data_IF_725271217964
#
_entry.id   IF_725271217964
#
_cell.length_a   1.000
_cell.length_b   1.000
_cell.length_c   1.000
_cell.angle_alpha   90.00
_cell.angle_beta   90.00
_cell.angle_gamma   90.00
#
_symmetry.space_group_name_H-M   'P 1'
#
loop_
_entity.id
_entity.type
_entity.pdbx_description
1 polymer ?
#
# COMPACT_ATOMS: atom_id res chain seq x y z
N UNK A 1 15.22 -38.56 -2.19
CA UNK A 1 15.87 -37.22 -1.21
C UNK A 1 16.77 -36.42 -1.81
N UNK A 2 16.49 -35.27 -1.88
CA UNK A 2 16.91 -33.87 -2.61
C UNK A 2 17.52 -33.96 -3.64
N UNK A 3 17.24 -33.54 -4.98
CA UNK A 3 17.55 -33.41 -6.15
C UNK A 3 17.08 -32.31 -6.95
N UNK A 4 16.44 -31.31 -6.24
CA UNK A 4 15.69 -30.07 -6.80
C UNK A 4 16.35 -28.64 -7.00
N UNK A 5 17.58 -28.26 -6.64
CA UNK A 5 17.88 -27.13 -6.87
C UNK A 5 19.06 -26.80 -7.70
N UNK A 6 19.45 -27.86 -8.83
CA UNK A 6 20.77 -27.57 -9.52
C UNK A 6 20.60 -26.92 -10.76
N UNK A 7 20.37 -25.64 -10.78
CA UNK A 7 19.84 -24.90 -11.65
C UNK A 7 20.65 -23.41 -11.28
N UNK A 8 21.32 -23.04 -11.28
CA UNK A 8 21.31 -21.26 -11.19
C UNK A 8 20.82 -20.24 -10.48
N UNK A 9 19.87 -21.16 -9.50
CA UNK A 9 18.83 -19.85 -9.17
C UNK A 9 19.61 -18.72 -8.74
N UNK A 10 20.00 -17.57 -9.09
CA UNK A 10 19.88 -16.45 -8.31
C UNK A 10 20.89 -16.16 -7.02
N UNK A 11 21.86 -15.35 -7.82
CA UNK A 11 22.93 -14.58 -6.20
C UNK A 11 23.05 -12.98 -6.71
N UNK A 12 22.47 -12.89 -5.56
CA UNK A 12 22.25 -11.31 -5.33
C UNK A 12 23.38 -10.35 -5.53
N UNK A 13 24.59 -11.19 -5.95
CA UNK A 13 25.68 -10.48 -5.23
C UNK A 13 26.31 -10.27 -7.30
N UNK A 14 25.65 -11.09 -7.96
CA UNK A 14 26.37 -11.05 -9.44
C UNK A 14 25.79 -9.67 -9.88
N UNK A 15 26.72 -9.02 -10.30
CA UNK A 15 26.13 -7.37 -11.08
C UNK A 15 25.58 -7.72 -12.77
N UNK A 16 25.77 -8.99 -12.96
CA UNK A 16 25.41 -9.38 -14.40
C UNK A 16 23.70 -9.63 -14.28
N UNK A 17 23.30 -9.95 -13.11
CA UNK A 17 21.92 -9.96 -13.25
C UNK A 17 21.02 -9.41 -12.99
N UNK A 18 21.87 -7.81 -12.70
CA UNK A 18 21.24 -6.64 -12.35
C UNK A 18 20.67 -6.13 -14.33
N UNK A 19 20.57 -6.77 -14.97
CA UNK A 19 20.48 -6.58 -16.45
C UNK A 19 19.12 -7.12 -16.87
N UNK A 20 18.97 -8.48 -16.06
CA UNK A 20 17.82 -9.04 -16.26
C UNK A 20 16.09 -8.81 -16.13
N UNK A 21 16.13 -7.30 -14.88
CA UNK A 21 15.24 -6.70 -14.65
C UNK A 21 14.36 -5.40 -14.84
N UNK A 22 15.29 -5.27 -16.41
CA UNK A 22 15.69 -4.22 -16.99
C UNK A 22 14.09 -3.46 -17.78
N UNK A 23 13.49 -4.09 -18.13
CA UNK A 23 12.67 -4.10 -19.18
C UNK A 23 11.16 -4.84 -18.45
N UNK A 24 11.09 -6.14 -18.34
CA UNK A 24 10.16 -7.06 -18.98
C UNK A 24 9.01 -7.07 -18.32
N UNK A 25 8.58 -6.18 -17.49
CA UNK A 25 7.20 -5.93 -17.11
C UNK A 25 6.93 -4.48 -17.16
N UNK A 26 7.13 -3.75 -18.02
CA UNK A 26 6.45 -2.69 -18.08
C UNK A 26 5.05 -2.83 -18.62
N UNK A 27 4.33 -2.40 -17.78
CA UNK A 27 2.89 -1.84 -18.28
C UNK A 27 2.02 -2.74 -19.43
N UNK A 28 2.02 -3.87 -19.41
CA UNK A 28 1.08 -4.54 -20.65
C UNK A 28 0.93 -5.77 -20.62
N UNK A 29 1.78 -6.50 -19.49
CA UNK A 29 0.88 -8.26 -19.91
C UNK A 29 -0.64 -8.30 -19.61
N UNK A 30 -1.30 -9.03 -20.92
CA UNK A 30 -2.96 -9.22 -20.88
C UNK A 30 -3.32 -10.19 -19.81
N UNK A 31 -4.63 -9.87 -19.80
CA UNK A 31 -5.10 -10.67 -18.46
C UNK A 31 -4.69 -12.08 -18.86
N UNK A 32 -4.63 -13.17 -20.07
CA UNK A 32 -3.90 -14.22 -20.37
C UNK A 32 -2.60 -13.87 -19.90
N UNK A 33 -2.17 -13.46 -20.07
CA UNK A 33 -0.47 -13.56 -19.03
C UNK A 33 -0.50 -13.40 -17.85
N UNK A 34 -1.37 -12.82 -16.91
CA UNK A 34 -1.93 -13.13 -15.68
C UNK A 34 -1.82 -14.26 -15.09
N UNK A 35 -3.07 -14.50 -15.66
CA UNK A 35 -3.72 -15.53 -15.58
C UNK A 35 -2.94 -16.97 -15.91
N UNK A 36 -1.91 -17.07 -16.80
CA UNK A 36 -1.11 -17.96 -17.25
C UNK A 36 0.28 -18.36 -16.14
N UNK A 37 0.40 -16.93 -15.76
CA UNK A 37 1.38 -16.52 -14.78
C UNK A 37 1.04 -17.28 -13.16
N UNK A 38 -0.08 -17.31 -12.85
CA UNK A 38 -1.04 -17.56 -11.71
C UNK A 38 -0.95 -18.95 -11.88
N UNK A 39 -0.72 -20.07 -13.11
CA UNK A 39 -0.76 -21.44 -13.06
C UNK A 39 -1.97 -21.93 -12.89
N UNK A 40 -3.34 -21.26 -13.06
CA UNK A 40 -4.48 -21.51 -12.53
C UNK A 40 -4.65 -23.22 -13.31
N UNK A 41 -4.79 -24.24 -12.15
CA UNK A 41 -4.51 -25.63 -12.87
C UNK A 41 -6.01 -26.62 -12.38
N UNK A 42 -6.46 -25.60 -11.63
CA UNK A 42 -7.68 -26.41 -11.07
C UNK A 42 -8.97 -25.27 -11.87
N UNK A 43 -10.10 -25.54 -12.06
CA UNK A 43 -10.82 -25.19 -12.57
C UNK A 43 -12.28 -24.63 -11.38
N UNK A 44 -11.92 -24.88 -10.15
CA UNK A 44 -12.99 -23.90 -9.05
C UNK A 44 -11.88 -22.69 -8.91
N UNK A 45 -10.66 -22.74 -9.43
CA UNK A 45 -9.43 -21.83 -8.75
C UNK A 45 -9.84 -20.53 -10.32
N UNK A 46 -9.99 -21.16 -11.86
CA UNK A 46 -10.12 -20.43 -12.87
C UNK A 46 -11.74 -20.19 -12.62
N UNK A 47 -13.01 -20.32 -11.90
CA UNK A 47 -13.92 -20.06 -11.76
C UNK A 47 -13.98 -19.00 -10.61
N UNK A 48 -13.37 -19.38 -9.47
CA UNK A 48 -13.56 -17.96 -9.04
C UNK A 48 -12.53 -16.25 -9.27
N UNK A 49 -11.59 -17.11 -9.90
CA UNK A 49 -11.14 -15.20 -10.91
C UNK A 49 -12.11 -15.31 -11.71
N UNK A 50 -12.96 -15.74 -12.81
CA UNK A 50 -14.27 -15.10 -13.17
C UNK A 50 -15.08 -14.84 -12.60
N UNK A 51 -15.62 -15.16 -10.72
CA UNK A 51 -16.91 -14.39 -10.47
C UNK A 51 -16.35 -13.00 -10.28
N UNK A 52 -15.05 -12.83 -9.34
CA UNK A 52 -14.07 -11.78 -8.94
C UNK A 52 -14.29 -10.92 -9.94
N UNK A 53 -13.75 -11.62 -11.54
CA UNK A 53 -13.70 -10.12 -12.60
C UNK A 53 -15.19 -9.71 -12.71
N UNK A 54 -16.05 -10.37 -12.74
CA UNK A 54 -18.06 -9.92 -13.12
C UNK A 54 -17.89 -9.20 -11.33
N UNK A 55 -17.48 -9.27 -10.36
CA UNK A 55 -18.11 -8.55 -9.48
C UNK A 55 -19.08 -9.88 -8.57
N UNK A 56 -19.39 -11.14 -8.83
CA UNK A 56 -20.07 -11.69 -8.14
C UNK A 56 -19.66 -12.62 -6.67
N UNK A 57 -19.87 -11.24 -5.78
CA UNK A 57 -19.59 -11.97 -4.73
C UNK A 57 -20.28 -13.17 -4.03
N UNK A 58 -20.89 -13.58 -4.78
CA UNK A 58 -22.09 -14.80 -3.61
C UNK A 58 -21.47 -15.89 -4.39
N UNK A 59 -21.30 -16.31 -5.73
CA UNK A 59 -20.38 -17.09 -6.46
C UNK A 59 -18.93 -17.49 -5.91
N UNK A 60 -18.22 -16.26 -5.51
CA UNK A 60 -16.62 -16.39 -4.67
C UNK A 60 -16.97 -16.70 -3.43
N UNK A 61 -17.78 -16.78 -2.88
CA UNK A 61 -18.27 -16.84 -1.29
C UNK A 61 -18.24 -18.43 -1.43
N UNK A 62 -19.17 -19.13 -2.17
CA UNK A 62 -19.68 -20.37 -2.58
C UNK A 62 -18.84 -21.39 -3.08
N UNK A 63 -17.25 -20.71 -4.13
CA UNK A 63 -16.04 -20.95 -4.11
C UNK A 63 -14.91 -21.16 -3.32
N UNK A 64 -15.13 -20.41 -2.48
CA UNK A 64 -14.18 -20.45 -1.06
C UNK A 64 -14.69 -21.01 -0.30
N UNK A 65 -16.17 -21.48 0.03
CA UNK A 65 -16.19 -22.98 0.66
C UNK A 65 -16.15 -23.98 0.38
N UNK A 66 -15.99 -23.80 -1.35
CA UNK A 66 -15.54 -25.29 -1.53
C UNK A 66 -13.94 -25.45 -1.86
N UNK A 67 -13.41 -24.78 -0.87
CA UNK A 67 -11.42 -24.92 -0.76
C UNK A 67 -10.86 -24.60 -1.90
N UNK A 68 -11.69 -23.73 -2.83
CA UNK A 68 -10.54 -22.91 -4.05
C UNK A 68 -9.16 -22.47 -3.53
N UNK A 69 -8.38 -22.47 -4.46
CA UNK A 69 -7.18 -21.84 -4.49
C UNK A 69 -7.44 -20.28 -4.41
N UNK A 70 -7.55 -19.82 -3.21
CA UNK A 70 -7.85 -18.06 -3.57
C UNK A 70 -6.89 -17.39 -3.44
N UNK A 71 -5.65 -17.55 -3.52
CA UNK A 71 -3.98 -16.72 -3.70
C UNK A 71 -4.26 -15.93 -4.95
N UNK A 72 -4.58 -16.53 -6.19
CA UNK A 72 -4.72 -16.38 -7.52
C UNK A 72 -5.49 -15.14 -7.86
N UNK A 73 -6.95 -15.71 -7.11
CA UNK A 73 -8.21 -14.72 -7.14
C UNK A 73 -8.04 -13.08 -6.26
N UNK A 74 -6.87 -13.49 -5.38
CA UNK A 74 -6.74 -11.89 -4.74
C UNK A 74 -5.32 -11.13 -5.62
N UNK A 75 -4.76 -11.70 -6.17
CA UNK A 75 -3.71 -11.48 -7.13
C UNK A 75 -4.47 -10.78 -8.44
N UNK A 76 -5.25 -10.84 -8.68
CA UNK A 76 -6.26 -10.36 -10.13
C UNK A 76 -7.14 -9.58 -9.70
N UNK A 77 -7.84 -9.62 -8.36
CA UNK A 77 -9.08 -8.59 -7.82
C UNK A 77 -7.58 -7.29 -7.23
N UNK A 78 -6.46 -7.69 -6.85
CA UNK A 78 -5.92 -6.30 -6.78
C UNK A 78 -5.40 -5.92 -8.05
N UNK A 79 -5.15 -6.62 -8.99
CA UNK A 79 -4.79 -5.84 -10.15
C UNK A 79 -5.82 -5.26 -11.30
N UNK A 80 -6.76 -5.91 -11.33
CA UNK A 80 -8.07 -5.18 -11.68
C UNK A 80 -8.77 -4.34 -11.00
N UNK A 81 -8.01 -3.69 -9.62
CA UNK A 81 -8.89 -2.53 -8.76
C UNK A 81 -10.18 -3.05 -8.41
N UNK A 82 -10.32 -4.23 -7.88
CA UNK A 82 -11.79 -4.62 -7.37
C UNK A 82 -12.31 -4.31 -6.44
N UNK A 83 -13.36 -4.35 -5.74
CA UNK A 83 -14.09 -3.80 -5.07
C UNK A 83 -13.42 -4.19 -3.56
N UNK A 84 -13.06 -3.12 -2.40
CA UNK A 84 -12.33 -3.19 -1.00
C UNK A 84 -13.00 -4.74 -0.49
N UNK A 85 -14.70 -4.50 -0.49
CA UNK A 85 -14.95 -5.58 -0.09
C UNK A 85 -15.19 -7.35 -0.67
N UNK A 86 -14.76 -7.17 -1.73
CA UNK A 86 -14.09 -8.74 -2.27
C UNK A 86 -12.43 -8.69 -2.61
N UNK A 87 -11.61 -7.65 -2.27
CA UNK A 87 -10.43 -8.34 -1.27
C UNK A 87 -10.32 -8.33 -0.21
N UNK A 88 -11.39 -7.45 0.71
CA UNK A 88 -11.36 -8.28 2.06
C UNK A 88 -11.50 -9.85 2.46
N UNK A 89 -12.94 -9.79 1.83
CA UNK A 89 -13.11 -11.50 1.47
C UNK A 89 -11.85 -12.68 1.18
N UNK A 90 -11.08 -12.33 0.04
CA UNK A 90 -10.38 -12.63 -0.64
C UNK A 90 -8.78 -13.26 0.49
N UNK A 91 -9.11 -12.22 1.31
CA UNK A 91 -7.82 -11.86 1.92
C UNK A 91 -7.63 -12.25 3.18
N UNK A 92 -8.74 -12.38 3.86
CA UNK A 92 -9.20 -12.71 5.16
C UNK A 92 -9.27 -14.74 4.69
N UNK A 93 -9.66 -15.27 3.43
CA UNK A 93 -9.20 -16.48 2.97
C UNK A 93 -8.06 -16.92 2.85
N UNK A 94 -7.10 -16.07 2.73
CA UNK A 94 -5.47 -16.41 1.84
C UNK A 94 -4.31 -16.68 2.95
N UNK A 95 -4.37 -17.65 3.04
CA UNK A 95 -3.20 -18.33 4.11
C UNK A 95 -2.04 -17.53 3.60
N UNK A 96 -1.48 -17.23 2.40
CA UNK A 96 -0.70 -16.78 1.90
C UNK A 96 -0.16 -15.79 0.75
N UNK A 97 -0.51 -14.47 1.78
CA UNK A 97 -0.45 -13.15 1.76
C UNK A 97 0.96 -12.94 0.78
N UNK A 98 1.76 -13.44 1.95
CA UNK A 98 3.55 -13.22 2.17
C UNK A 98 4.02 -13.56 1.26
N UNK A 99 3.47 -14.93 0.46
CA UNK A 99 4.54 -15.76 -1.03
C UNK A 99 4.57 -14.81 -1.82
N UNK A 100 5.77 -15.03 -3.09
CA UNK A 100 5.93 -14.93 -3.66
C UNK A 100 5.04 -15.28 -4.84
N UNK A 101 4.02 -14.36 -5.20
CA UNK A 101 2.95 -14.95 -6.48
C UNK A 101 2.31 -14.16 -6.85
N UNK A 102 2.29 -13.61 -8.17
CA UNK A 102 4.10 -13.41 -8.76
C UNK A 102 4.63 -12.88 -7.76
N UNK A 103 4.19 -11.96 -6.85
CA UNK A 103 4.71 -10.82 -5.44
C UNK A 103 4.25 -10.79 -4.69
N UNK A 104 4.24 -10.74 -3.53
CA UNK A 104 3.62 -10.66 -2.26
C UNK A 104 2.68 -10.10 -2.57
N UNK A 105 1.37 -10.05 -1.51
CA UNK A 105 0.06 -9.07 -1.92
C UNK A 105 0.14 -7.99 -1.56
N UNK A 106 0.85 -7.05 -0.39
CA UNK A 106 1.32 -5.44 -0.68
C UNK A 106 1.73 -5.13 -1.92
N UNK A 107 2.79 -5.89 -2.23
CA UNK A 107 3.69 -5.21 -3.32
C UNK A 107 2.45 -4.93 -4.62
N UNK A 108 2.02 -6.50 -4.67
CA UNK A 108 1.08 -6.57 -6.11
C UNK A 108 0.16 -5.27 -5.91
N UNK A 109 -0.80 -5.04 -4.20
CA UNK A 109 -1.49 -3.99 -4.26
C UNK A 109 -0.65 -2.51 -4.69
N UNK A 110 0.26 -2.51 -4.14
CA UNK A 110 1.36 -0.72 -4.53
C UNK A 110 1.70 -0.74 -5.89
N UNK A 111 1.74 -1.70 -7.01
CA UNK A 111 1.82 -2.19 -8.40
C UNK A 111 0.90 -1.85 -8.96
N UNK A 112 -0.44 -1.63 -8.31
CA UNK A 112 -1.68 -1.71 -8.95
C UNK A 112 -2.12 -0.62 -8.97
N UNK A 113 -1.91 0.48 -7.42
CA UNK A 113 -2.03 1.46 -7.48
C UNK A 113 -1.63 2.31 -8.07
N UNK A 114 -0.29 2.31 -8.40
CA UNK A 114 0.81 2.86 -9.16
C UNK A 114 0.39 3.06 -10.45
N UNK A 115 -0.20 1.91 -11.00
CA UNK A 115 -0.61 1.76 -12.55
C UNK A 115 -1.78 2.46 -12.75
N UNK A 116 -2.71 2.39 -11.88
CA UNK A 116 -3.87 3.21 -12.36
C UNK A 116 -3.63 5.00 -11.36
N UNK A 117 -2.64 5.31 -10.77
CA UNK A 117 -2.39 6.52 -10.89
C UNK A 117 -1.83 6.99 -11.78
N UNK A 118 -0.83 6.30 -12.65
CA UNK A 118 -0.16 6.95 -13.87
C UNK A 118 -1.36 6.81 -15.41
N UNK A 119 -2.21 5.83 -15.39
CA UNK A 119 -3.45 5.88 -16.20
C UNK A 119 -4.43 6.67 -16.18
N UNK A 120 -4.20 7.82 -14.51
CA UNK A 120 -5.58 8.75 -14.49
C UNK A 120 -6.94 8.28 -13.77
N UNK A 121 -6.45 6.56 -13.40
CA UNK A 121 -7.65 6.19 -12.59
C UNK A 121 -7.40 6.61 -11.08
N UNK A 122 -9.03 6.18 -10.86
CA UNK A 122 -9.15 6.39 -9.37
C UNK A 122 -8.44 5.54 -8.27
N UNK A 123 -7.72 5.83 -7.27
CA UNK A 123 -7.08 5.73 -6.54
C UNK A 123 -8.15 5.27 -5.09
N UNK A 124 -9.46 5.44 -5.10
CA UNK A 124 -10.20 4.98 -4.51
C UNK A 124 -10.51 3.88 -3.78
N UNK A 125 -10.50 3.90 -2.35
CA UNK A 125 -10.49 2.22 -1.69
C UNK A 125 -9.38 2.04 -1.84
N UNK A 126 -7.87 2.20 -2.48
CA UNK A 126 -7.02 2.00 -1.91
C UNK A 126 -6.04 1.80 -0.91
N UNK A 127 -6.53 2.79 0.15
CA UNK A 127 -6.31 2.45 1.49
C UNK A 127 -7.09 1.24 2.28
N UNK A 128 -8.18 1.37 1.84
CA UNK A 128 -9.07 0.18 2.28
C UNK A 128 -8.66 -1.27 1.84
N UNK A 129 -8.38 -1.75 0.91
CA UNK A 129 -7.62 -2.83 0.41
C UNK A 129 -6.24 -3.28 0.94
N UNK A 130 -5.79 -1.92 1.41
CA UNK A 130 -4.17 -2.18 2.02
C UNK A 130 -4.93 -2.16 3.82
N UNK A 131 -5.71 -1.68 3.95
CA UNK A 131 -5.89 -2.32 5.43
C UNK A 131 -6.58 -3.72 5.64
N UNK A 132 -7.20 -3.95 4.21
CA UNK A 132 -7.75 -5.53 4.67
C UNK A 132 -6.71 -6.71 4.45
N UNK A 133 -5.46 -6.56 3.83
CA UNK A 133 -4.80 -7.21 3.38
C UNK A 133 -3.69 -7.27 4.71
N UNK A 134 -3.42 -6.31 5.53
CA UNK A 134 -2.85 -5.73 6.96
C UNK A 134 -3.36 -6.60 8.03
N UNK A 135 -4.59 -6.22 7.57
CA UNK A 135 -5.88 -6.97 8.74
C UNK A 135 -5.36 -8.71 8.58
N UNK A 136 -5.35 -9.44 7.37
CA UNK A 136 -5.31 -10.24 7.00
C UNK A 136 -3.52 -10.97 7.44
N UNK A 137 -2.73 -10.42 7.74
CA UNK A 137 -1.72 -10.41 8.01
C UNK A 137 -0.48 -10.32 7.19
N UNK A 138 -0.80 -9.50 5.82
CA UNK A 138 -0.03 -8.91 5.15
C UNK A 138 1.19 -8.58 5.61
N UNK A 139 2.30 -8.58 5.37
CA UNK A 139 3.55 -7.92 5.53
C UNK A 139 4.10 -6.56 4.56
N UNK A 140 3.89 -5.50 5.16
CA UNK A 140 3.69 -4.29 5.04
C UNK A 140 5.35 -4.17 4.62
N UNK A 141 6.26 -4.89 5.01
CA UNK A 141 7.69 -4.94 4.57
C UNK A 141 8.30 -5.81 3.33
N UNK A 142 6.93 -6.46 3.53
CA UNK A 142 7.06 -7.51 2.41
C UNK A 142 8.33 -7.26 0.63
N UNK A 143 9.29 -8.15 0.47
CA UNK A 143 10.09 -7.66 -0.84
C UNK A 143 9.49 -8.29 -1.91
N UNK A 144 9.29 -7.56 -3.04
CA UNK A 144 9.38 -7.88 -4.53
C UNK A 144 10.18 -8.02 -5.06
N UNK A 145 10.06 -8.09 -6.83
CA UNK A 145 11.27 -7.79 -7.87
C UNK A 145 12.16 -6.90 -7.32
N UNK A 146 13.22 -6.60 -7.72
CA UNK A 146 14.44 -5.18 -7.55
C UNK A 146 14.49 -5.41 -6.19
N UNK A 147 14.55 -6.43 -5.40
CA UNK A 147 14.27 -5.81 -3.75
C UNK A 147 13.31 -4.92 -3.52
N UNK A 148 11.99 -4.70 -4.45
CA UNK A 148 11.54 -3.06 -3.82
C UNK A 148 10.38 -3.97 -2.92
N UNK A 149 10.26 -2.84 -2.03
CA UNK A 149 9.01 -2.60 -0.74
C UNK A 149 7.95 -1.95 -1.32
N UNK A 150 6.77 -2.24 -1.35
CA UNK A 150 5.57 -1.08 -1.77
C UNK A 150 6.14 0.02 -1.37
N UNK A 151 6.46 0.76 -0.72
CA UNK A 151 7.24 1.90 -0.37
C UNK A 151 8.23 2.47 -1.77
N UNK A 152 9.20 1.42 -2.04
CA UNK A 152 9.43 1.84 -2.88
C UNK A 152 8.91 2.23 -4.03
N UNK A 153 8.29 0.65 -4.69
CA UNK A 153 7.28 1.46 -5.76
C UNK A 153 6.47 2.71 -6.19
N UNK A 154 5.84 3.18 -4.81
CA UNK A 154 5.28 4.21 -4.73
C UNK A 154 6.11 5.32 -4.64
N UNK A 155 7.27 5.46 -4.17
CA UNK A 155 8.39 6.69 -4.22
C UNK A 155 8.50 6.83 -5.49
N UNK A 156 9.32 5.46 -6.24
CA UNK A 156 9.84 5.88 -7.75
C UNK A 156 8.08 6.59 -8.26
N UNK A 157 7.25 6.27 -8.42
CA UNK A 157 5.99 6.68 -9.13
C UNK A 157 5.55 8.22 -9.16
N UNK A 158 5.82 8.60 -7.80
CA UNK A 158 5.92 9.44 -7.20
C UNK A 158 7.23 10.84 -8.14
N UNK A 159 8.14 10.44 -8.42
CA UNK A 159 9.39 10.37 -8.70
C UNK A 159 8.57 10.92 -10.57
N UNK A 160 7.91 9.77 -10.78
CA UNK A 160 7.80 9.70 -12.16
C UNK A 160 6.93 11.11 -12.63
N UNK A 161 5.54 11.20 -11.53
CA UNK A 161 4.24 11.93 -11.96
C UNK A 161 4.44 13.19 -11.61
N UNK A 162 6.10 13.63 -11.01
CA UNK A 162 6.22 14.70 -10.47
C UNK A 162 6.71 15.60 -11.47
N UNK A 163 8.15 14.52 -12.51
CA UNK A 163 8.63 14.95 -13.75
C UNK A 163 7.57 15.06 -15.47
N UNK A 164 6.54 14.45 -14.67
CA UNK A 164 5.30 14.58 -16.00
C UNK A 164 4.44 15.96 -15.57
N UNK A 165 4.01 16.21 -14.39
CA UNK A 165 3.37 17.55 -13.64
C UNK A 165 4.45 19.05 -14.26
N UNK A 166 5.64 18.58 -14.63
CA UNK A 166 6.24 19.65 -14.64
C UNK A 166 6.46 19.78 -16.25
N UNK A 167 6.46 18.70 -17.33
CA UNK A 167 5.70 18.68 -18.45
C UNK A 167 4.71 19.39 -18.71
N UNK A 168 3.65 18.95 -17.96
CA UNK A 168 2.15 19.57 -18.27
C UNK A 168 1.75 20.59 -18.18
N UNK A 169 2.50 20.97 -16.94
CA UNK A 169 1.98 22.54 -16.74
C UNK A 169 2.64 23.92 -17.32
N UNK A 170 3.72 23.62 -18.60
CA UNK A 170 3.67 24.04 -19.71
C UNK A 170 2.63 24.22 -20.94
N UNK A 171 2.18 23.05 -21.03
CA UNK A 171 0.90 22.96 -22.56
C UNK A 171 -0.17 22.94 -21.22
N UNK A 172 -0.39 22.53 -20.77
CA UNK A 172 -2.54 22.15 -20.26
C UNK A 172 -2.51 22.44 -19.06
N UNK A 173 -3.09 23.35 -18.55
CA UNK A 173 -3.29 23.46 -16.54
C UNK A 173 -4.83 22.23 -16.29
N UNK A 174 -5.38 21.54 -17.16
CA UNK A 174 -6.08 20.82 -16.89
C UNK A 174 -5.53 19.79 -16.68
N UNK A 175 -5.01 18.88 -17.51
CA UNK A 175 -3.93 17.60 -17.72
C UNK A 175 -2.91 18.02 -15.84
N UNK A 176 -2.50 19.30 -15.97
CA UNK A 176 -1.32 19.41 -14.58
C UNK A 176 -2.27 19.23 -13.47
N UNK A 177 -3.20 19.85 -13.17
CA UNK A 177 -4.59 19.48 -11.99
C UNK A 177 -4.94 17.75 -11.55
N UNK A 178 -4.87 17.52 -13.02
CA UNK A 178 -5.45 15.84 -12.82
C UNK A 178 -4.08 15.42 -12.47
N UNK A 179 -2.94 15.47 -12.56
CA UNK A 179 -1.56 14.67 -12.39
C UNK A 179 -1.44 14.50 -11.18
N UNK A 180 -1.40 16.28 -10.25
CA UNK A 180 -1.12 16.84 -9.04
C UNK A 180 -2.26 16.19 -7.91
N UNK A 181 -3.56 15.90 -8.49
CA UNK A 181 -4.22 15.35 -7.83
C UNK A 181 -4.31 13.68 -7.24
N UNK A 182 -3.60 12.92 -8.59
CA UNK A 182 -3.17 12.07 -8.54
C UNK A 182 -2.30 11.79 -7.69
N UNK A 183 -0.87 12.56 -7.78
CA UNK A 183 0.07 12.59 -6.84
C UNK A 183 -0.07 12.37 -5.56
N UNK A 184 -1.44 13.92 -4.96
CA UNK A 184 -1.77 13.93 -3.67
C UNK A 184 -2.23 12.82 -3.22
N UNK A 185 -3.16 11.57 -3.88
CA UNK A 185 -3.34 10.79 -3.51
C UNK A 185 -2.19 9.53 -3.37
N UNK A 186 -1.54 9.42 -4.08
CA UNK A 186 -0.23 8.64 -3.38
C UNK A 186 0.56 9.10 -2.70
N UNK A 187 0.63 10.53 -2.42
CA UNK A 187 1.61 10.78 -1.13
C UNK A 187 0.50 10.39 -0.05
N UNK A 188 -0.66 10.38 -0.02
CA UNK A 188 -1.38 9.82 1.36
C UNK A 188 -1.53 8.14 1.37
N UNK A 189 -1.32 7.69 0.48
CA UNK A 189 -0.90 6.21 0.45
C UNK A 189 0.21 6.07 0.69
N UNK A 190 1.62 6.70 0.60
CA UNK A 190 2.80 6.65 0.60
C UNK A 190 2.97 6.87 2.64
N UNK A 191 2.44 8.14 3.13
CA UNK A 191 2.10 8.32 4.60
C UNK A 191 1.32 7.04 5.04
N UNK A 192 0.38 6.62 4.40
CA UNK A 192 -0.20 5.72 5.21
C UNK A 192 0.40 3.79 5.50
N UNK A 193 1.28 3.77 4.72
CA UNK A 193 2.11 2.83 4.61
C UNK A 193 3.19 2.98 5.88
N UNK A 194 3.81 4.22 6.06
CA UNK A 194 4.80 4.54 7.09
C UNK A 194 3.56 4.61 8.24
N UNK A 195 2.49 4.85 8.50
CA UNK A 195 1.57 4.95 9.35
C UNK A 195 1.52 3.19 10.05
N UNK A 196 1.25 2.73 9.06
CA UNK A 196 1.25 1.15 9.18
C UNK A 196 2.50 -0.32 9.65
N UNK A 197 3.84 0.89 9.49
CA UNK A 197 4.68 0.12 10.07
C UNK A 197 5.96 -0.16 8.75
N UNK A 198 5.68 0.36 7.67
CA UNK A 198 6.00 0.36 6.44
C UNK A 198 7.50 1.14 6.67
N UNK A 199 9.15 0.64 6.65
CA UNK A 199 9.79 0.49 7.22
C UNK A 199 10.76 1.43 5.67
N UNK A 200 10.64 2.61 5.76
CA UNK A 200 11.47 3.91 4.80
C UNK A 200 13.08 3.95 4.70
N UNK A 201 13.59 3.24 5.61
CA UNK A 201 15.13 3.42 5.76
C UNK A 201 15.68 1.19 5.18
N UNK A 202 14.67 0.75 4.76
CA UNK A 202 14.70 -0.41 3.98
C UNK A 202 15.52 -0.29 2.59
N UNK A 203 16.47 -0.95 2.30
CA UNK A 203 17.38 -0.63 0.94
C UNK A 203 16.78 -1.34 0.39
N UNK A 204 16.11 -1.10 -1.36
CA UNK A 204 16.73 -2.17 -2.25
C UNK A 204 17.79 -2.71 -2.78
N UNK A 205 17.49 -3.53 -4.11
CA UNK A 205 18.06 -4.12 -4.81
C UNK A 205 19.52 -3.08 -5.45
N UNK A 206 19.02 -1.90 -5.24
CA UNK A 206 20.28 -0.53 -5.51
C UNK A 206 20.95 -0.08 -4.48
N UNK A 207 20.62 -0.85 -3.39
CA UNK A 207 21.21 0.05 -1.82
C UNK A 207 20.77 1.11 -1.54
N UNK A 208 19.26 1.53 -2.29
CA UNK A 208 18.98 2.68 -2.10
C UNK A 208 17.88 2.89 -1.19
N UNK A 209 17.73 3.47 -0.17
CA UNK A 209 16.35 3.98 0.69
C UNK A 209 14.71 4.44 -0.31
N UNK A 210 13.57 4.08 0.02
CA UNK A 210 12.79 4.37 -0.64
C UNK A 210 12.68 6.38 -0.91
N UNK A 211 13.43 6.91 0.43
CA UNK A 211 13.45 8.03 0.42
C UNK A 211 14.57 8.68 -0.66
N UNK A 212 15.76 7.82 -0.41
CA UNK A 212 16.86 7.95 -1.42
C UNK A 212 16.60 8.06 -3.22
N UNK A 213 15.57 7.54 -3.38
CA UNK A 213 15.24 7.87 -4.69
C UNK A 213 14.06 8.90 -5.06
N UNK A 214 13.67 9.64 -4.00
CA UNK A 214 12.99 10.81 -4.69
C UNK A 214 14.07 12.31 -4.38
N UNK A 215 14.21 13.23 -5.07
CA UNK A 215 15.09 14.17 -5.14
C UNK A 215 15.02 15.13 -3.68
N UNK A 216 15.86 15.87 -3.26
CA UNK A 216 15.62 16.88 -2.05
C UNK A 216 14.67 17.39 -1.78
N UNK A 217 14.13 18.22 -2.78
CA UNK A 217 12.49 18.66 -2.86
C UNK A 217 11.61 18.08 -2.84
N UNK A 218 10.95 17.01 -3.27
CA UNK A 218 10.29 15.89 -3.33
C UNK A 218 10.20 15.01 -1.93
N UNK A 219 11.45 14.44 -1.52
CA UNK A 219 11.82 14.16 -0.02
C UNK A 219 10.90 15.04 0.73
N UNK A 220 11.32 16.95 0.53
CA UNK A 220 10.90 18.07 1.60
C UNK A 220 8.82 18.21 1.64
N UNK A 221 8.86 18.32 0.34
CA UNK A 221 7.30 18.42 -0.06
C UNK A 221 6.74 17.04 0.76
N UNK A 222 6.67 15.84 0.38
CA UNK A 222 6.23 14.64 0.95
C UNK A 222 6.63 14.42 2.13
N UNK A 223 7.42 15.17 3.22
CA UNK A 223 7.45 15.17 5.15
C UNK A 223 6.91 16.67 5.34
N UNK A 224 6.85 17.51 4.70
CA UNK A 224 6.15 18.68 4.75
C UNK A 224 4.66 18.45 4.89
N UNK A 225 3.68 17.65 3.99
CA UNK A 225 3.16 17.05 3.63
C UNK A 225 2.14 16.30 5.21
N UNK A 226 3.13 15.52 5.22
CA UNK A 226 3.02 14.51 7.20
C UNK A 226 2.26 15.49 7.96
N UNK A 227 3.30 16.91 8.22
CA UNK A 227 3.47 17.56 8.69
C UNK A 227 1.53 18.43 9.10
N UNK A 228 1.54 18.87 7.86
CA UNK A 228 0.62 19.49 7.68
C UNK A 228 -0.87 18.52 7.96
N UNK A 229 -1.00 17.79 7.89
CA UNK A 229 -2.16 17.05 8.41
C UNK A 229 -2.02 16.51 9.57
N UNK A 230 -0.85 16.31 10.31
CA UNK A 230 -0.65 16.02 11.71
C UNK A 230 -1.03 17.39 12.87
N UNK A 231 -0.22 18.22 12.48
CA UNK A 231 -0.77 19.48 13.16
C UNK A 231 -2.62 20.12 12.51
N UNK A 232 -3.30 19.78 11.98
CA UNK A 232 -4.57 19.71 11.28
C UNK A 232 -4.98 19.21 12.24
N UNK A 233 -5.07 17.59 12.47
CA UNK A 233 -5.45 16.84 13.50
C UNK A 233 -5.20 16.97 14.74
N UNK A 234 -4.34 17.41 15.15
CA UNK A 234 -3.68 17.74 16.71
C UNK A 234 -4.79 19.38 17.02
N UNK A 235 -4.85 20.00 16.17
CA UNK A 235 -5.91 21.06 16.01
C UNK A 235 -7.25 20.97 16.29
N UNK A 236 -7.84 20.05 15.53
CA UNK A 236 -9.03 19.55 15.25
C UNK A 236 -9.38 18.79 16.79
N UNK A 237 -8.45 17.69 17.06
CA UNK A 237 -8.60 17.06 18.27
C UNK A 237 -8.84 18.09 19.31
N UNK A 238 -7.97 19.66 19.74
CA UNK A 238 -7.97 20.57 20.50
C UNK A 238 -9.18 21.11 20.70
N UNK A 239 -10.14 21.39 19.44
CA UNK A 239 -11.25 22.39 19.26
C UNK A 239 -11.81 21.55 20.01
N UNK A 240 -12.54 20.17 19.40
CA UNK A 240 -13.21 19.17 19.62
C UNK A 240 -13.01 18.97 21.26
N UNK A 241 -12.16 19.02 22.01
CA UNK A 241 -12.05 18.70 23.36
C UNK A 241 -12.16 19.51 24.17
N UNK A 242 -12.00 21.00 23.63
CA UNK A 242 -12.28 22.57 24.06
C UNK A 242 -13.54 22.45 24.15
N UNK A 243 -14.47 22.21 23.06
CA UNK A 243 -15.82 22.38 23.07
C UNK A 243 -16.25 21.33 24.72
N UNK A 244 -16.07 19.94 24.99
CA UNK A 244 -16.81 19.17 25.62
C UNK A 244 -15.89 19.85 27.29
N UNK A 245 -15.24 20.83 27.37
CA UNK A 245 -14.83 21.18 28.84
C UNK A 245 -15.77 22.29 29.21
N UNK A 246 -16.42 22.65 28.43
CA UNK A 246 -17.29 23.62 28.96
C UNK A 246 -18.46 23.65 28.95
N UNK A 247 -18.92 22.35 28.69
CA UNK A 247 -20.29 21.91 29.33
C UNK A 247 -20.68 21.30 30.74
N UNK A 248 -18.96 20.74 31.17
CA UNK A 248 -18.80 20.02 32.28
C UNK A 248 -18.44 21.37 33.79
N UNK A 249 -18.25 22.65 33.03
CA UNK A 249 -18.15 23.47 33.97
C UNK A 249 -19.24 24.21 35.02
N UNK A 250 -20.28 23.95 34.50
CA UNK A 250 -21.44 24.40 35.02
C UNK A 250 -22.29 23.53 36.25
N UNK A 251 -22.06 22.38 36.25
CA UNK A 251 -22.10 21.66 37.28
C UNK A 251 -21.24 21.05 38.98
N UNK A 252 -20.36 21.74 38.57
CA UNK A 252 -19.17 21.18 39.73
C UNK A 252 -18.94 22.67 40.32
N UNK A 253 -19.79 23.26 40.97
CA UNK A 253 -19.75 24.27 41.95
C UNK A 253 -20.44 24.30 43.39
N UNK A 254 -20.40 23.14 43.82
CA UNK A 254 -20.40 22.90 45.62
C UNK A 254 -19.88 21.44 45.87
N UNK A 255 -18.90 21.56 45.98
CA UNK A 255 -17.94 20.93 47.07
C UNK A 255 -16.48 20.81 47.30
N UNK A 256 -16.57 21.78 48.11
CA UNK A 256 -15.12 22.20 49.33
C UNK A 256 -14.64 20.47 49.71
N UNK A 257 -13.44 19.95 49.28
CA UNK A 257 -12.36 19.48 50.64
C UNK A 257 -11.48 19.49 50.65
N UNK A 258 -11.00 19.61 51.09
CA UNK A 258 -9.57 19.87 51.07
C UNK A 258 -8.64 18.26 50.82
N UNK A 259 -7.24 18.37 50.27
CA UNK A 259 -6.54 17.39 50.09
C UNK A 259 -4.78 18.18 50.28
N UNK A 260 -4.55 17.60 51.65
CA UNK A 260 -3.13 18.72 51.95
C UNK A 260 -1.73 18.02 50.77
N UNK A 261 -0.91 18.94 50.89
CA UNK A 261 0.23 18.79 50.51
C UNK A 261 1.31 17.99 51.19
N UNK A 262 1.51 17.14 50.49
CA UNK A 262 3.54 16.46 51.13
C UNK A 262 4.05 15.85 49.94
N UNK A 263 5.00 16.57 49.77
CA UNK A 263 6.88 16.30 49.44
C UNK A 263 6.98 15.78 48.46
N UNK A 264 7.59 16.91 47.62
CA UNK A 264 8.85 16.47 46.85
C UNK A 264 9.63 15.50 47.21
N UNK A 265 10.52 14.67 46.80
CA UNK A 265 11.81 14.35 46.95
C UNK A 265 12.92 13.78 45.83
N UNK A 266 13.69 14.27 44.80
CA UNK A 266 14.90 14.14 44.02
C UNK A 266 14.87 13.29 43.14
N UNK A 267 15.24 13.67 42.01
CA UNK A 267 16.78 13.05 40.97
C UNK A 267 17.38 12.90 41.12
N UNK A 268 17.82 11.41 40.70
CA UNK A 268 19.33 10.92 40.47
C UNK A 268 18.87 9.91 39.17
#
# INVERSE_FOLDING_TARGET
MEDWWGGSLWDPRDPASGKFFGTDFTCGSSMRDVLAALRLSDGESERLALAVTEGDLVEAERLLAASADVTPALHLALQIGAAPETVELLAACCSRLNVWLPEPAVVTWARAACRAALGGQSLRGATAKLDALLLAGADVNSIGRGCETALHILARTLQLLWQESHRYAMHSKSLAREVQETQHELHKLWHDLVARGADSSMADGESCSALERLSASQCTDLLVSKRRTYAMRRYHHARLGAGKRVEAGWQASTECFMVPMYHCIRCV
#
